data_IF_174725698234
#
_entry.id   IF_174725698234
#
_cell.length_a   1.000
_cell.length_b   1.000
_cell.length_c   1.000
_cell.angle_alpha   90.00
_cell.angle_beta   90.00
_cell.angle_gamma   90.00
#
_symmetry.space_group_name_H-M   'P 1'
#
loop_
_entity.id
_entity.type
_entity.pdbx_description
1 polymer ?
#
# COMPACT_ATOMS: atom_id res chain seq x y z
N UNK A 1 -6.60 -30.28 8.91
CA UNK A 1 -8.06 -29.66 8.62
C UNK A 1 -7.76 -28.47 8.58
N UNK A 2 -8.03 -27.57 7.47
CA UNK A 2 -8.01 -26.08 7.27
C UNK A 2 -9.58 -26.06 7.16
N UNK A 3 -9.78 -24.92 8.58
CA UNK A 3 -10.48 -24.39 8.31
C UNK A 3 -11.15 -23.91 7.42
N UNK A 4 -12.12 -24.12 6.54
CA UNK A 4 -12.64 -23.01 5.44
C UNK A 4 -12.37 -22.11 6.10
N UNK A 5 -11.58 -20.67 5.04
CA UNK A 5 -12.13 -19.59 5.41
C UNK A 5 -13.38 -18.79 5.28
N UNK A 6 -14.16 -19.04 6.12
CA UNK A 6 -15.57 -18.17 5.97
C UNK A 6 -15.36 -16.82 5.16
N UNK A 7 -15.74 -16.03 4.37
CA UNK A 7 -15.46 -14.68 3.64
C UNK A 7 -16.13 -14.25 4.51
N UNK A 8 -15.72 -12.64 5.00
CA UNK A 8 -16.39 -11.97 5.84
C UNK A 8 -17.40 -11.43 5.25
N UNK A 9 -18.56 -12.13 5.77
CA UNK A 9 -19.52 -11.46 5.35
C UNK A 9 -20.30 -9.50 5.79
N UNK A 10 -18.85 -9.07 6.80
CA UNK A 10 -19.22 -7.48 6.83
C UNK A 10 -18.91 -6.36 5.87
N UNK A 11 -19.75 -5.64 6.04
CA UNK A 11 -19.42 -3.95 4.71
C UNK A 11 -18.15 -3.16 4.98
N UNK A 12 -17.85 -3.32 6.41
CA UNK A 12 -16.77 -2.40 7.00
C UNK A 12 -16.11 -3.33 8.16
N UNK A 13 -14.86 -2.68 8.52
CA UNK A 13 -13.55 -3.01 9.32
C UNK A 13 -13.26 -2.02 10.37
N UNK A 14 -12.85 -1.77 11.86
CA UNK A 14 -12.76 -0.81 12.18
C UNK A 14 -10.89 -0.97 12.15
N UNK A 15 -10.58 0.56 11.93
CA UNK A 15 -9.24 0.82 12.02
C UNK A 15 -8.47 0.45 13.69
N UNK A 16 -7.30 0.30 13.29
CA UNK A 16 -6.19 -0.07 14.26
C UNK A 16 -5.58 0.97 14.75
N UNK A 17 -4.75 1.19 16.19
CA UNK A 17 -4.48 2.18 16.80
C UNK A 17 -3.55 2.90 16.05
N UNK A 18 -2.48 1.92 15.14
CA UNK A 18 -1.80 1.67 14.35
C UNK A 18 -2.41 3.13 13.16
N UNK A 19 -3.10 2.34 12.65
CA UNK A 19 -3.86 3.21 11.28
C UNK A 19 -4.19 4.71 11.75
N UNK A 20 -4.69 4.82 13.26
CA UNK A 20 -4.38 6.37 13.32
C UNK A 20 -3.68 6.52 13.49
N UNK A 21 -2.73 6.13 14.20
CA UNK A 21 -1.35 7.27 14.50
C UNK A 21 -0.76 7.22 13.15
N UNK A 22 -0.42 6.38 12.07
CA UNK A 22 0.38 6.70 11.02
C UNK A 22 -0.37 7.78 9.71
N UNK A 23 -1.96 7.43 9.70
CA UNK A 23 -2.72 7.08 8.27
C UNK A 23 -3.71 8.49 8.72
N UNK A 24 -3.90 8.95 10.14
CA UNK A 24 -5.26 9.48 10.43
C UNK A 24 -6.22 8.97 10.02
N UNK A 25 -6.88 7.59 10.37
CA UNK A 25 -7.56 7.00 9.82
C UNK A 25 -8.78 7.02 10.77
N UNK A 26 -9.85 7.83 10.73
CA UNK A 26 -10.47 8.20 12.25
C UNK A 26 -12.48 7.28 11.88
N UNK A 27 -12.51 6.78 11.04
CA UNK A 27 -13.89 6.10 10.97
C UNK A 27 -13.69 4.89 10.51
N UNK A 28 -14.26 3.81 10.32
CA UNK A 28 -14.52 2.34 9.84
C UNK A 28 -14.20 2.26 8.01
N UNK A 29 -14.06 1.28 7.77
CA UNK A 29 -13.45 1.14 6.86
C UNK A 29 -14.32 0.20 5.79
N UNK A 30 -14.98 0.66 4.81
CA UNK A 30 -15.56 -0.25 3.88
C UNK A 30 -14.59 -1.22 3.17
N UNK A 31 -15.43 -2.47 2.94
CA UNK A 31 -14.41 -3.10 2.54
C UNK A 31 -14.48 -3.46 1.06
N UNK A 32 -15.17 -3.09 -0.01
CA UNK A 32 -15.61 -2.89 -0.90
C UNK A 32 -14.44 -1.87 -1.49
N UNK A 33 -14.24 -0.69 -0.91
CA UNK A 33 -13.39 0.30 -0.75
C UNK A 33 -11.46 0.07 -0.56
N UNK A 34 -11.48 -0.74 0.68
CA UNK A 34 -10.24 -1.54 0.85
C UNK A 34 -9.67 -2.50 -0.68
N UNK A 35 -10.85 -3.20 -0.77
CA UNK A 35 -10.54 -4.53 -1.86
C UNK A 35 -9.89 -3.76 -2.96
N UNK A 36 -10.98 -2.41 -3.93
CA UNK A 36 -9.91 -1.79 -5.07
C UNK A 36 -8.79 -0.93 -4.20
N UNK A 37 -8.64 -0.48 -3.86
CA UNK A 37 -7.41 0.15 -3.09
C UNK A 37 -5.94 -0.83 -3.15
N UNK A 38 -6.60 -2.22 -2.29
CA UNK A 38 -5.46 -3.13 -2.45
C UNK A 38 -5.44 -3.87 -3.62
N UNK A 39 -5.69 -3.62 -4.42
CA UNK A 39 -5.54 -3.93 -5.66
C UNK A 39 -4.99 -2.95 -6.68
N UNK A 40 -5.06 -1.98 -6.43
CA UNK A 40 -4.71 -0.72 -6.99
C UNK A 40 -2.68 -0.65 -6.95
N UNK A 41 -3.11 -0.73 -5.42
CA UNK A 41 -1.13 -0.51 -4.95
C UNK A 41 -0.42 -1.90 -5.52
N UNK A 42 -1.09 -3.06 -5.36
CA UNK A 42 -0.78 -4.54 -5.95
C UNK A 42 -0.01 -3.72 -7.38
N UNK A 43 -0.99 -3.43 -8.20
CA UNK A 43 -0.81 -3.33 -9.03
C UNK A 43 0.09 -2.40 -9.90
N UNK A 44 0.55 -1.56 -9.33
CA UNK A 44 1.24 -0.28 -9.36
C UNK A 44 2.91 -0.98 -9.19
N UNK A 45 2.64 -1.32 -7.90
CA UNK A 45 3.62 -1.48 -7.76
C UNK A 45 4.77 -3.14 -8.20
N UNK A 46 3.60 -3.74 -9.05
CA UNK A 46 4.13 -4.73 -10.34
C UNK A 46 3.76 -4.62 -11.61
N UNK A 47 4.32 -3.40 -12.10
CA UNK A 47 4.28 -2.96 -13.27
C UNK A 47 5.19 -3.85 -14.15
N UNK A 48 6.20 -3.65 -13.42
CA UNK A 48 7.31 -4.31 -13.81
C UNK A 48 7.52 -5.64 -14.56
N UNK A 49 6.99 -6.19 -13.51
CA UNK A 49 7.06 -7.89 -13.86
C UNK A 49 6.38 -8.51 -12.73
N UNK A 50 7.01 -9.22 -11.75
CA UNK A 50 6.75 -9.71 -10.64
C UNK A 50 7.33 -9.04 -9.47
N UNK A 51 6.32 -9.03 -8.32
CA UNK A 51 6.77 -8.64 -7.22
C UNK A 51 7.65 -9.23 -6.45
N UNK A 52 9.02 -8.53 -6.00
CA UNK A 52 10.22 -9.35 -5.21
C UNK A 52 9.45 -9.61 -3.89
N UNK A 53 9.59 -10.81 -3.27
CA UNK A 53 9.17 -11.25 -1.68
C UNK A 53 9.15 -10.05 -0.97
N UNK A 54 10.61 -9.59 -0.63
CA UNK A 54 10.38 -8.12 0.04
C UNK A 54 9.49 -7.17 0.23
N UNK A 55 8.70 -6.89 -0.64
CA UNK A 55 7.68 -5.86 -1.37
C UNK A 55 6.42 -6.51 -1.13
N UNK A 56 6.04 -7.44 -1.34
CA UNK A 56 4.82 -8.21 -1.04
C UNK A 56 5.00 -8.30 0.50
N UNK A 57 6.36 -9.00 1.27
CA UNK A 57 6.19 -8.87 2.71
C UNK A 57 6.04 -7.92 3.39
N UNK A 58 7.01 -6.36 3.07
CA UNK A 58 6.44 -5.75 3.72
C UNK A 58 5.05 -5.31 3.64
N UNK A 59 4.53 -4.91 2.50
CA UNK A 59 2.99 -4.69 2.04
C UNK A 59 2.11 -5.75 3.07
N UNK A 60 2.58 -6.89 3.02
CA UNK A 60 1.68 -7.97 4.13
C UNK A 60 1.54 -7.24 5.63
N UNK A 61 2.26 -6.99 5.90
CA UNK A 61 3.06 -7.03 7.33
C UNK A 61 2.30 -5.59 7.44
N UNK A 62 2.32 -4.51 6.76
CA UNK A 62 1.23 -3.34 6.53
C UNK A 62 0.23 -3.51 6.88
N UNK A 63 -0.74 -3.85 5.70
CA UNK A 63 -1.70 -4.87 5.75
C UNK A 63 -2.40 -5.05 7.37
N UNK A 64 -1.43 -6.09 7.87
CA UNK A 64 -1.82 -6.65 8.78
C UNK A 64 -2.10 -5.29 10.14
N UNK A 65 -0.94 -4.44 10.32
CA UNK A 65 -0.79 -3.65 11.25
C UNK A 65 -1.89 -2.42 11.03
N UNK A 66 -2.52 -2.15 9.82
CA UNK A 66 -3.91 -1.67 10.04
C UNK A 66 -5.30 -2.41 9.77
N UNK A 67 -5.08 -3.08 9.60
CA UNK A 67 -6.02 -4.67 11.17
C UNK A 67 -6.70 -5.01 9.46
N UNK A 68 -6.56 -4.94 8.27
CA UNK A 68 -7.28 -5.41 7.39
C UNK A 68 -7.36 -7.04 7.11
N UNK A 69 -8.54 -7.30 7.12
CA UNK A 69 -9.08 -8.78 6.94
C UNK A 69 -8.53 -9.81 6.60
N UNK A 70 -8.02 -11.07 6.24
CA UNK A 70 -6.97 -12.20 6.11
C UNK A 70 -7.57 -12.25 4.36
N UNK A 71 -8.93 -12.87 5.11
CA UNK A 71 -9.66 -12.98 3.35
C UNK A 71 -9.43 -11.57 1.95
N UNK A 72 -9.42 -10.77 3.22
CA UNK A 72 -9.33 -9.52 1.66
C UNK A 72 -7.93 -9.69 1.03
N UNK A 73 -6.60 -9.56 2.37
CA UNK A 73 -5.46 -10.19 1.96
C UNK A 73 -5.62 -10.83 1.04
N UNK A 74 -5.80 -12.28 1.17
CA UNK A 74 -5.44 -13.39 0.03
C UNK A 74 -6.11 -13.09 -1.13
N UNK A 75 -7.62 -12.98 -1.05
CA UNK A 75 -7.93 -12.59 -2.49
C UNK A 75 -7.33 -11.17 -3.31
N UNK A 76 -7.12 -10.07 -2.89
CA UNK A 76 -6.86 -9.17 -3.49
C UNK A 76 -5.41 -8.84 -3.18
N UNK A 77 -4.37 -9.30 -3.09
CA UNK A 77 -2.51 -9.31 -2.66
C UNK A 77 -2.05 -10.52 -3.02
N UNK A 78 -2.53 -11.86 -2.43
CA UNK A 78 -1.82 -12.66 -3.20
C UNK A 78 -2.35 -13.75 -4.10
N UNK A 79 -3.57 -13.45 -4.63
CA UNK A 79 -3.92 -14.15 -5.56
C UNK A 79 -4.61 -12.93 -6.56
N UNK A 80 -4.29 -12.15 -6.49
CA UNK A 80 -4.50 -10.82 -7.59
C UNK A 80 -2.97 -10.74 -8.45
N UNK A 81 -3.81 -10.55 -10.01
CA UNK A 81 -2.40 -10.77 -10.69
C UNK A 81 -2.19 -9.40 -11.51
N UNK A 82 -1.39 -8.35 -10.72
CA UNK A 82 -1.75 -6.91 -10.50
C UNK A 82 -0.78 -6.98 -11.53
N UNK A 83 0.36 -8.10 -12.38
CA UNK A 83 1.05 -7.60 -13.34
C UNK A 83 0.13 -7.24 -14.74
N UNK A 84 -0.99 -7.95 -14.96
CA UNK A 84 -1.92 -8.27 -15.97
C UNK A 84 -2.94 -7.24 -15.65
N UNK A 85 -3.03 -5.96 -14.65
CA UNK A 85 -4.40 -5.05 -14.19
C UNK A 85 -4.42 -4.64 -15.09
N UNK A 86 -5.77 -3.60 -15.71
CA UNK A 86 -5.87 -2.45 -15.87
C UNK A 86 -5.84 -1.50 -14.83
N UNK A 87 -4.68 -0.45 -14.41
CA UNK A 87 -4.66 0.58 -13.26
C UNK A 87 -6.13 1.27 -13.74
N UNK A 88 -6.32 1.68 -14.90
CA UNK A 88 -7.35 2.80 -15.29
C UNK A 88 -8.63 2.36 -15.33
N UNK A 89 -8.92 1.21 -15.44
CA UNK A 89 -10.33 0.62 -15.03
C UNK A 89 -10.49 0.27 -13.65
N UNK A 90 -9.49 -0.18 -12.45
CA UNK A 90 -9.72 -0.17 -10.86
C UNK A 90 -9.69 0.89 -10.29
N UNK A 91 -9.12 2.08 -11.26
CA UNK A 91 -9.18 3.38 -10.66
C UNK A 91 -10.39 4.04 -11.02
N UNK A 92 -10.86 3.94 -12.16
CA UNK A 92 -12.45 4.39 -12.40
C UNK A 92 -13.86 4.28 -11.88
N UNK A 93 -13.60 2.41 -11.32
CA UNK A 93 -14.28 2.06 -10.66
C UNK A 93 -14.40 2.64 -9.09
N UNK A 94 -13.23 3.27 -8.94
CA UNK A 94 -13.39 3.96 -7.23
C UNK A 94 -14.24 4.56 -6.51
N UNK A 95 -15.00 4.63 -5.73
CA UNK A 95 -15.62 5.59 -4.76
C UNK A 95 -14.88 6.15 -3.71
N UNK A 96 -14.82 7.45 -3.94
CA UNK A 96 -13.64 8.24 -2.80
C UNK A 96 -14.01 8.88 -1.32
N UNK A 97 -15.55 7.91 -0.98
CA UNK A 97 -15.99 8.47 0.11
C UNK A 97 -14.86 8.07 1.38
N UNK A 98 -14.38 8.57 1.83
CA UNK A 98 -12.82 8.29 2.60
C UNK A 98 -12.37 9.50 3.78
N UNK A 99 -12.41 8.38 5.30
CA UNK A 99 -11.42 9.81 5.93
C UNK A 99 -10.77 10.13 5.85
N UNK A 100 -9.85 10.48 4.37
CA UNK A 100 -8.48 10.08 4.09
C UNK A 100 -8.02 10.71 2.95
N UNK A 101 -6.83 11.66 2.45
CA UNK A 101 -6.80 12.00 1.48
C UNK A 101 -6.20 10.67 0.80
N UNK A 102 -6.76 9.71 0.21
CA UNK A 102 -6.93 8.48 0.14
C UNK A 102 -5.80 7.89 -1.34
N UNK A 103 -6.19 9.06 -1.84
CA UNK A 103 -4.91 9.50 -3.12
C UNK A 103 -4.11 9.28 -3.15
N UNK A 104 -2.90 10.22 -2.30
CA UNK A 104 -2.02 10.39 -1.71
C UNK A 104 -1.47 8.90 -0.67
N UNK A 105 -2.61 8.42 -0.47
CA UNK A 105 -1.67 7.67 0.72
C UNK A 105 -1.91 6.00 -0.22
N UNK A 106 -2.56 6.24 -1.14
CA UNK A 106 -2.61 5.32 -2.17
C UNK A 106 -1.21 5.08 -2.90
N UNK A 107 -0.62 6.49 -3.23
CA UNK A 107 0.63 6.44 -3.83
C UNK A 107 1.71 6.36 -3.05
N UNK A 108 1.72 6.91 -1.57
CA UNK A 108 2.79 6.58 -0.63
C UNK A 108 3.38 4.97 -0.34
N UNK A 109 1.95 4.43 -0.27
CA UNK A 109 2.19 2.91 0.32
C UNK A 109 2.51 2.23 -1.23
N UNK A 110 1.95 2.26 -2.07
CA UNK A 110 2.52 1.66 -3.75
C UNK A 110 4.09 1.62 -3.57
N UNK A 111 4.88 3.47 -3.42
CA UNK A 111 5.90 3.60 -3.62
C UNK A 111 6.80 2.88 -2.56
N UNK A 112 6.08 2.76 -1.04
CA UNK A 112 7.00 2.12 0.20
C UNK A 112 7.07 0.73 0.13
N UNK A 113 6.03 0.17 -1.17
CA UNK A 113 6.26 -1.39 -1.33
C UNK A 113 6.71 -1.48 -2.52
N UNK A 114 7.09 -0.77 -3.48
CA UNK A 114 8.26 -0.99 -4.34
C UNK A 114 9.55 -0.34 -3.70
N UNK A 115 9.87 0.41 -3.03
CA UNK A 115 10.95 0.58 -2.44
C UNK A 115 11.82 -0.52 -1.75
N UNK A 116 10.46 -1.30 -0.72
CA UNK A 116 10.86 -2.55 0.27
C UNK A 116 12.36 -3.02 0.06
N UNK A 117 12.40 -3.61 -1.57
CA UNK A 117 14.05 -4.64 -1.53
C UNK A 117 14.98 -3.90 -1.32
N UNK A 118 15.30 -2.36 -1.33
CA UNK A 118 16.14 -1.48 -1.67
C UNK A 118 16.25 -0.63 -3.16
N UNK A 119 15.57 -1.04 -4.33
CA UNK A 119 15.75 -0.78 -5.51
C UNK A 119 14.13 0.35 -5.55
N UNK A 120 14.16 0.97 -6.85
CA UNK A 120 13.09 2.36 -7.52
C UNK A 120 13.07 2.00 -8.86
N UNK A 121 12.84 0.99 -9.59
CA UNK A 121 13.24 0.88 -10.79
C UNK A 121 12.26 1.96 -11.63
N UNK A 122 13.23 2.76 -12.89
CA UNK A 122 12.54 3.13 -13.82
C UNK A 122 10.90 2.91 -14.15
N UNK A 123 10.84 1.63 -14.35
CA UNK A 123 9.34 1.11 -14.57
C UNK A 123 8.34 1.52 -13.44
N UNK A 124 9.10 1.04 -12.22
CA UNK A 124 8.07 1.10 -11.24
C UNK A 124 7.42 3.05 -11.39
N UNK A 125 8.72 3.85 -10.93
CA UNK A 125 8.80 5.44 -11.32
C UNK A 125 7.71 5.69 -12.29
N UNK A 126 7.45 5.50 -13.17
CA UNK A 126 6.94 5.56 -14.68
C UNK A 126 5.10 5.44 -14.16
N UNK A 127 4.91 3.68 -13.25
CA UNK A 127 3.77 3.67 -13.43
C UNK A 127 2.96 4.43 -12.05
N UNK A 128 3.76 4.63 -10.84
CA UNK A 128 3.91 5.36 -10.13
C UNK A 128 3.25 7.01 -11.16
N UNK A 129 3.99 7.52 -11.36
CA UNK A 129 3.66 8.49 -11.96
C UNK A 129 2.24 8.72 -12.94
N UNK A 130 2.16 7.77 -13.80
CA UNK A 130 0.53 7.73 -14.34
C UNK A 130 -0.33 7.06 -13.42
N UNK A 131 -0.28 6.53 -12.56
CA UNK A 131 -1.16 6.70 -11.27
C UNK A 131 -1.53 7.76 -10.65
N UNK A 132 -0.71 8.53 -10.69
CA UNK A 132 -0.27 10.07 -9.59
C UNK A 132 -1.37 10.78 -10.92
N UNK A 133 -0.83 11.13 -12.16
CA UNK A 133 -1.61 11.55 -12.88
C UNK A 133 -3.36 11.01 -13.42
N UNK A 134 -3.60 9.69 -13.21
CA UNK A 134 -5.19 8.90 -13.45
C UNK A 134 -5.73 9.41 -12.19
N UNK A 135 -5.40 9.73 -11.10
CA UNK A 135 -5.25 10.29 -9.35
C UNK A 135 -5.75 11.64 -9.65
N UNK A 136 -5.36 12.36 -10.37
CA UNK A 136 -5.42 13.80 -10.92
C UNK A 136 -4.29 14.39 -9.44
N UNK A 137 -3.24 13.52 -9.19
CA UNK A 137 -2.03 14.40 -7.93
C UNK A 137 -1.27 15.47 -8.87
N UNK A 138 -0.90 16.33 -8.50
CA UNK A 138 0.20 17.16 -9.07
C UNK A 138 1.45 16.35 -9.05
N UNK A 139 2.38 16.44 -10.01
CA UNK A 139 3.70 16.20 -10.21
C UNK A 139 4.16 16.56 -9.15
N UNK A 140 4.35 17.85 -8.52
CA UNK A 140 5.22 18.57 -7.54
C UNK A 140 4.79 17.86 -6.21
N UNK A 141 3.18 17.60 -5.92
CA UNK A 141 2.80 16.36 -4.57
C UNK A 141 3.36 15.03 -4.70
N UNK A 142 3.37 14.69 -5.77
CA UNK A 142 3.99 13.51 -6.21
C UNK A 142 5.46 13.27 -5.61
N UNK A 143 6.46 14.20 -6.07
CA UNK A 143 7.70 14.64 -5.11
C UNK A 143 7.70 15.13 -3.96
N UNK A 144 6.66 15.34 -3.37
CA UNK A 144 6.72 15.71 -1.98
C UNK A 144 6.42 14.01 -1.16
N UNK A 145 5.62 13.80 -1.79
CA UNK A 145 5.38 12.09 -1.18
C UNK A 145 6.80 10.82 -1.37
N UNK A 146 7.68 10.95 -2.26
CA UNK A 146 8.74 10.74 -2.49
C UNK A 146 9.38 11.10 -1.66
N UNK A 147 10.01 12.47 -1.48
CA UNK A 147 10.49 12.97 -0.68
C UNK A 147 10.03 12.84 1.35
N UNK A 148 8.71 12.63 1.44
CA UNK A 148 8.36 12.13 2.41
C UNK A 148 9.04 10.77 3.06
N UNK A 149 8.77 9.58 1.88
CA UNK A 149 9.68 8.21 1.86
C UNK A 149 10.84 8.22 2.56
N UNK A 150 11.65 9.01 1.49
CA UNK A 150 12.96 9.20 1.64
C UNK A 150 13.88 9.62 3.10
N UNK A 151 12.71 10.50 3.78
CA UNK A 151 13.03 11.15 5.16
C UNK A 151 12.94 10.08 6.35
N UNK A 152 11.64 9.43 5.82
CA UNK A 152 11.22 8.61 6.77
C UNK A 152 12.01 7.53 6.98
N UNK A 153 12.37 6.79 5.68
CA UNK A 153 13.68 5.67 5.51
C UNK A 153 15.02 5.98 6.33
N UNK A 154 15.56 7.48 6.45
CA UNK A 154 16.68 8.08 6.53
C UNK A 154 16.73 8.16 8.16
N UNK A 155 15.55 8.78 8.30
CA UNK A 155 15.11 8.28 10.09
C UNK A 155 15.03 7.15 10.44
N UNK A 156 14.43 5.98 10.00
CA UNK A 156 14.34 4.57 10.27
C UNK A 156 16.25 4.43 10.47
N UNK A 157 16.88 4.13 9.55
CA UNK A 157 18.11 3.92 9.41
C UNK A 157 19.26 4.96 11.05
N UNK A 158 18.54 6.00 10.52
CA UNK A 158 19.38 6.83 12.09
C UNK A 158 18.77 5.89 13.06
N UNK A 159 17.43 5.66 13.53
CA UNK A 159 17.21 4.96 14.49
C UNK A 159 18.18 3.89 14.67
N UNK A 160 17.93 2.93 13.90
CA UNK A 160 18.71 1.67 13.67
C UNK A 160 20.04 1.53 14.69
N UNK A 161 20.70 2.29 13.56
CA UNK A 161 21.96 2.94 14.31
C UNK A 161 22.25 3.42 15.70
N UNK A 162 21.62 4.22 16.36
CA UNK A 162 21.27 4.80 17.44
C UNK A 162 21.28 3.64 18.55
N UNK A 163 20.36 2.43 18.11
CA UNK A 163 19.91 1.61 19.26
C UNK A 163 20.86 0.13 18.73
N UNK A 164 21.79 -0.08 17.59
CA UNK A 164 22.47 -0.97 17.58
C UNK A 164 23.43 -0.97 18.63
N UNK A 165 23.60 -1.66 19.49
CA UNK A 165 24.39 -1.99 20.30
C UNK A 165 26.07 -3.00 19.90
N UNK A 166 26.80 -2.67 20.28
CA UNK A 166 28.51 -3.38 20.02
C UNK A 166 27.63 -4.61 20.12
N UNK A 167 27.44 -5.80 19.40
CA UNK A 167 27.35 -6.92 19.44
C UNK A 167 28.85 -7.80 20.18
N UNK A 168 28.68 -8.09 21.68
CA UNK A 168 29.57 -9.14 21.89
C UNK A 168 29.65 -10.37 20.96
#
# INVERSE_FOLDING_TARGET
>A
MIKGNTMSTATSYKQTPYGKRMYNVTGPINVDVARNYLKVIVAIASADGELAQKELDWFLEEQQLLGTPSDLIEENVLNFDGKNADIEELLGGMHYDFSLNFRCCMLYQAIKMSRADGVYHEKEKAAVARAAELLGIEQKVLVSIESLIEIEESAARLRFAIFETDAE
#
